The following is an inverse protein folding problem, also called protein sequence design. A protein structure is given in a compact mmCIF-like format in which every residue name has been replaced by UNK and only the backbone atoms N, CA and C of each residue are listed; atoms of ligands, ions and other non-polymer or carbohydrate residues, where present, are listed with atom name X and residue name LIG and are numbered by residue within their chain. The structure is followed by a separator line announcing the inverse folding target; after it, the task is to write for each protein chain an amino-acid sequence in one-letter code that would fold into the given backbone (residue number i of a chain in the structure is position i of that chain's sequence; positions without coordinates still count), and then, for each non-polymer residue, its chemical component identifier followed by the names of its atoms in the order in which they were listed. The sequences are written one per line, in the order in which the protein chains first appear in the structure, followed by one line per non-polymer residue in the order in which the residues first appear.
data_IF_966944322115
#
_entry.id   IF_966944322115
#
_cell.length_a   1.000
_cell.length_b   1.000
_cell.length_c   1.000
_cell.angle_alpha   90.00
_cell.angle_beta   90.00
_cell.angle_gamma   90.00
#
_symmetry.space_group_name_H-M   'P 1'
#
loop_
_entity.id
_entity.type
_entity.pdbx_description
1 polymer ?
#
# COMPACT_ATOMS: atom_id res chain seq x y z
N UNK A 1 -1.85 -19.63 -15.22
CA UNK A 1 -0.77 -18.98 -15.31
C UNK A 1 -0.30 -19.98 -14.72
N UNK A 2 1.26 -20.04 -14.78
CA UNK A 2 2.39 -20.92 -14.09
C UNK A 2 3.30 -19.64 -12.75
N UNK A 3 3.11 -20.96 -12.23
CA UNK A 3 3.84 -20.28 -10.22
C UNK A 3 5.41 -20.70 -10.34
N UNK A 4 6.21 -20.18 -10.27
CA UNK A 4 7.65 -20.42 -9.80
C UNK A 4 7.48 -20.26 -7.87
N UNK A 5 7.91 -21.38 -7.28
CA UNK A 5 8.40 -20.60 -5.52
C UNK A 5 10.12 -21.17 -5.91
N UNK A 6 10.34 -20.16 -5.27
CA UNK A 6 11.60 -19.97 -4.91
C UNK A 6 11.68 -20.13 -2.80
N UNK A 7 12.17 -20.83 -2.52
CA UNK A 7 12.25 -21.20 -1.01
C UNK A 7 13.02 -20.42 -0.75
N UNK A 8 14.64 -20.05 -1.27
CA UNK A 8 15.39 -19.09 -0.36
C UNK A 8 14.96 -17.33 -0.18
N UNK A 9 14.09 -16.98 -1.12
CA UNK A 9 13.27 -15.76 -1.11
C UNK A 9 12.09 -15.89 -0.61
N UNK A 10 11.72 -16.60 0.06
CA UNK A 10 10.08 -17.05 0.43
C UNK A 10 9.28 -16.69 -0.59
N UNK A 11 9.46 -16.43 -1.97
CA UNK A 11 8.35 -15.77 -2.76
C UNK A 11 7.98 -17.05 -3.88
N UNK A 12 6.93 -16.27 -4.72
CA UNK A 12 5.51 -17.38 -5.67
C UNK A 12 5.81 -16.19 -6.99
N UNK A 13 6.58 -16.41 -8.15
CA UNK A 13 6.84 -15.64 -9.05
C UNK A 13 5.83 -16.24 -10.68
N UNK A 14 4.97 -15.54 -10.87
CA UNK A 14 4.22 -15.66 -12.40
C UNK A 14 4.76 -15.33 -13.50
N UNK A 15 4.85 -16.62 -14.00
CA UNK A 15 5.76 -16.27 -15.09
C UNK A 15 5.13 -15.54 -16.63
N UNK A 16 3.70 -15.71 -16.82
CA UNK A 16 2.92 -15.05 -17.85
C UNK A 16 2.99 -13.10 -16.87
N UNK A 17 2.84 -13.63 -15.99
CA UNK A 17 1.55 -11.40 -15.76
C UNK A 17 3.24 -11.37 -14.50
N UNK A 18 4.35 -11.88 -14.36
CA UNK A 18 5.43 -11.30 -13.93
C UNK A 18 4.95 -10.71 -11.81
N UNK A 19 4.11 -11.13 -11.69
CA UNK A 19 3.52 -11.02 -10.46
C UNK A 19 4.20 -11.56 -9.18
N UNK A 20 4.78 -11.06 -8.25
CA UNK A 20 6.08 -11.71 -7.32
C UNK A 20 5.00 -11.54 -6.09
N UNK A 21 4.52 -12.87 -5.44
CA UNK A 21 3.88 -12.90 -3.90
C UNK A 21 5.36 -12.62 -3.32
N UNK A 22 5.56 -12.65 -2.44
CA UNK A 22 6.85 -12.87 -1.14
C UNK A 22 6.00 -12.63 0.09
N UNK A 23 6.87 -13.54 0.98
CA UNK A 23 6.57 -13.60 2.52
C UNK A 23 6.74 -12.08 3.27
N UNK A 24 5.77 -11.81 4.09
CA UNK A 24 5.40 -10.13 4.72
C UNK A 24 4.79 -9.52 3.53
N UNK A 25 4.39 -9.44 2.66
CA UNK A 25 3.73 -8.41 1.62
C UNK A 25 2.81 -8.48 2.41
N UNK A 26 2.09 -7.17 2.72
CA UNK A 26 0.43 -6.69 2.80
C UNK A 26 -0.49 -7.19 1.31
N UNK A 27 -1.90 -7.53 1.56
CA UNK A 27 -2.26 -7.91 0.47
C UNK A 27 -3.75 -7.66 0.84
N UNK A 28 -4.53 -7.67 -0.03
CA UNK A 28 -6.54 -7.36 0.16
C UNK A 28 -6.53 -8.95 0.16
N UNK A 29 -7.59 -9.84 1.10
CA UNK A 29 -7.64 -10.89 0.78
C UNK A 29 -9.61 -10.93 1.00
N UNK A 30 -10.32 -12.17 0.73
CA UNK A 30 -11.62 -12.09 0.76
C UNK A 30 -11.71 -13.67 1.41
N UNK A 31 -12.15 -13.94 2.65
CA UNK A 31 -12.52 -15.09 2.88
C UNK A 31 -13.33 -16.30 2.19
N UNK A 32 -12.60 -17.06 2.18
CA UNK A 32 -13.62 -18.06 0.77
C UNK A 32 -14.26 -19.05 1.44
N UNK A 33 -13.96 -19.62 2.52
CA UNK A 33 -14.22 -20.40 3.66
C UNK A 33 -13.70 -20.94 5.25
N UNK A 34 -14.39 -21.22 6.00
CA UNK A 34 -13.81 -21.42 6.93
C UNK A 34 -14.69 -22.95 7.86
N UNK A 35 -13.22 -23.77 7.86
CA UNK A 35 -13.48 -25.19 8.74
C UNK A 35 -13.28 -25.04 10.47
N UNK A 36 -14.02 -25.12 10.83
CA UNK A 36 -13.83 -24.77 12.42
C UNK A 36 -13.00 -26.17 12.64
N UNK A 37 -13.50 -27.59 12.25
CA UNK A 37 -12.92 -29.05 12.69
C UNK A 37 -11.69 -28.86 12.64
N UNK A 38 -11.34 -28.84 11.12
CA UNK A 38 -9.69 -28.18 10.88
C UNK A 38 -8.99 -27.27 11.04
N UNK A 39 -9.88 -26.22 11.81
CA UNK A 39 -9.26 -25.43 12.35
C UNK A 39 -8.45 -24.24 11.13
N UNK A 40 -8.94 -24.46 9.71
CA UNK A 40 -8.86 -23.93 8.29
C UNK A 40 -9.32 -22.76 8.00
N UNK A 41 -8.51 -21.80 7.65
CA UNK A 41 -9.15 -20.40 7.21
C UNK A 41 -8.92 -20.70 5.25
N UNK A 42 -9.53 -20.59 4.00
CA UNK A 42 -9.48 -20.22 2.74
C UNK A 42 -9.40 -18.83 2.59
N UNK A 43 -8.66 -18.83 2.19
CA UNK A 43 -8.61 -17.58 1.72
C UNK A 43 -8.07 -17.29 -0.28
N UNK A 44 -9.43 -16.13 -0.41
CA UNK A 44 -9.15 -15.76 -2.19
C UNK A 44 -8.44 -14.36 -1.97
N UNK A 45 -7.75 -14.12 -3.04
CA UNK A 45 -7.06 -12.86 -3.15
C UNK A 45 -8.06 -11.38 -3.70
N UNK A 46 -8.58 -10.55 -3.25
CA UNK A 46 -9.11 -9.25 -3.45
C UNK A 46 -8.68 -8.23 -4.32
N UNK A 47 -8.50 -8.90 -5.79
CA UNK A 47 -7.95 -7.86 -6.69
C UNK A 47 -6.93 -8.46 -7.70
N UNK A 48 -6.42 -7.72 -8.62
CA UNK A 48 -5.42 -7.67 -9.35
C UNK A 48 -4.02 -7.70 -8.39
N UNK A 49 -2.96 -9.03 -7.93
CA UNK A 49 -1.65 -8.78 -7.12
C UNK A 49 -1.71 -7.79 -6.17
N UNK A 50 -0.31 -8.07 -5.67
CA UNK A 50 0.22 -8.01 -4.37
C UNK A 50 0.17 -6.31 -4.13
N UNK A 51 -0.67 -5.60 -3.53
CA UNK A 51 -0.77 -4.31 -2.96
C UNK A 51 1.07 -4.26 -2.42
N UNK A 52 2.42 -4.02 -2.86
CA UNK A 52 3.51 -3.44 -2.57
C UNK A 52 2.87 -2.41 -1.31
N UNK A 53 4.03 -2.94 0.06
CA UNK A 53 3.81 -1.77 1.10
C UNK A 53 3.57 -0.05 0.54
N UNK A 54 2.83 0.88 1.03
CA UNK A 54 3.04 1.86 0.28
C UNK A 54 4.42 2.46 0.60
N UNK A 55 5.13 2.57 -0.87
CA UNK A 55 6.39 3.26 -0.84
C UNK A 55 6.03 4.59 -0.03
N UNK A 56 6.82 5.39 1.24
CA UNK A 56 6.84 6.32 1.62
C UNK A 56 7.47 7.15 0.90
N UNK A 57 7.00 8.17 0.14
CA UNK A 57 7.30 8.52 -0.85
C UNK A 57 9.10 8.94 -0.89
N UNK A 58 10.17 9.10 -1.52
CA UNK A 58 10.96 9.14 -0.63
C UNK A 58 11.61 11.05 -0.38
N UNK A 59 12.43 11.35 0.21
CA UNK A 59 13.08 12.13 0.94
C UNK A 59 13.02 13.30 -0.53
N UNK A 60 13.70 12.87 -1.49
CA UNK A 60 13.94 13.48 -2.88
C UNK A 60 12.44 13.58 -3.54
N UNK A 61 11.69 12.89 -3.33
CA UNK A 61 10.07 13.01 -4.12
C UNK A 61 9.82 14.34 -3.41
N UNK A 62 9.53 14.02 -1.46
CA UNK A 62 9.35 15.29 -1.47
C UNK A 62 9.57 16.82 -1.87
N UNK A 63 11.12 16.24 -1.64
CA UNK A 63 11.90 18.06 -1.73
C UNK A 63 11.77 18.29 -3.64
N UNK A 64 11.68 17.70 -4.49
CA UNK A 64 11.20 17.94 -5.46
C UNK A 64 10.06 18.53 -5.54
N UNK A 65 8.52 18.15 -4.53
CA UNK A 65 7.39 18.40 -4.53
C UNK A 65 7.15 19.28 -3.65
N UNK A 66 8.82 20.02 -2.93
CA UNK A 66 8.74 21.40 -2.32
C UNK A 66 8.05 21.49 -0.72
N UNK A 67 8.25 20.09 -0.63
CA UNK A 67 7.70 19.03 0.62
C UNK A 67 8.47 19.45 1.65
N UNK A 68 9.55 20.41 2.56
CA UNK A 68 10.73 20.28 3.05
C UNK A 68 10.45 19.95 4.41
N UNK A 69 10.58 18.47 5.22
CA UNK A 69 10.47 18.44 6.32
C UNK A 69 11.70 19.09 7.90
N UNK A 70 10.58 19.54 8.26
CA UNK A 70 11.53 20.18 9.13
C UNK A 70 10.67 21.99 9.13
N UNK A 71 10.07 22.86 7.92
CA UNK A 71 9.69 23.69 8.17
C UNK A 71 8.09 23.83 8.80
N UNK A 72 7.34 23.93 9.43
CA UNK A 72 5.84 24.62 10.03
C UNK A 72 5.33 24.91 9.13
N UNK A 73 4.12 24.32 8.73
CA UNK A 73 3.86 25.31 7.33
C UNK A 73 3.06 26.36 7.46
N UNK A 74 3.55 27.18 6.52
CA UNK A 74 2.49 28.52 6.85
C UNK A 74 1.80 28.18 6.69
N UNK A 75 0.87 28.65 8.05
CA UNK A 75 -0.73 28.97 8.26
C UNK A 75 -1.08 29.70 7.35
N UNK A 76 -2.08 29.38 6.44
CA UNK A 76 -2.69 29.87 4.97
C UNK A 76 -3.63 31.15 6.09
N UNK A 77 -2.97 32.36 5.88
CA UNK A 77 -3.48 33.49 6.46
C UNK A 77 -4.77 34.27 5.40
N UNK A 78 -4.77 33.38 4.24
CA UNK A 78 -5.62 33.81 3.10
C UNK A 78 -7.58 33.38 3.41
N UNK A 79 -8.11 33.55 4.97
CA UNK A 79 -9.70 33.81 4.67
C UNK A 79 -10.23 34.55 6.11
N UNK A 80 -10.35 36.12 5.68
CA UNK A 80 -11.54 36.92 5.97
C UNK A 80 -11.51 37.93 5.73
N UNK A 81 -11.25 38.50 5.15
CA UNK A 81 -12.02 40.04 4.48
C UNK A 81 -13.28 40.31 4.82
N UNK A 82 -12.98 41.25 6.07
CA UNK A 82 -14.74 42.45 6.12
C UNK A 82 -15.37 41.70 7.11
N UNK A 83 -15.20 42.63 8.48
CA UNK A 83 -16.55 42.88 9.40
C UNK A 83 -16.59 44.68 9.14
N UNK A 84 -17.41 45.07 8.68
CA UNK A 84 -17.70 46.26 8.79
C UNK A 84 -17.96 47.07 9.65
N UNK A 85 -17.59 48.30 10.03
CA UNK A 85 -17.51 48.95 10.71
C UNK A 85 -18.85 49.59 11.11
N UNK A 86 -19.51 49.90 12.31
CA UNK A 86 -20.71 50.67 12.54
C UNK A 86 -20.85 50.99 13.96
#
# INVERSE_FOLDING_TARGET
DYWVFSEQQHTLTGERTHQVFRLADSVRVKVARVDLDARRIDFALAGDGPVGRPRKSSVRSRLKEGKIPGKSQPRDRSKKSGKKRR
#
